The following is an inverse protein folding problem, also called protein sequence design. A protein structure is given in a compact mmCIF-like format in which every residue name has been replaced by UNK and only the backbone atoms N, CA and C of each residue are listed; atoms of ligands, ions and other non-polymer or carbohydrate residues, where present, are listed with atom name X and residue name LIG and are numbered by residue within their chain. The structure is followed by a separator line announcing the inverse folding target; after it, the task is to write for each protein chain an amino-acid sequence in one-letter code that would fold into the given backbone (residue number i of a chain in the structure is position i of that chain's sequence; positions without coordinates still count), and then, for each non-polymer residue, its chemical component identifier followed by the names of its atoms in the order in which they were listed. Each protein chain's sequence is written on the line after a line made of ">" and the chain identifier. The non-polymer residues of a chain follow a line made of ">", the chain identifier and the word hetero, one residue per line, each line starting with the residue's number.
data_IF_948608315040
#
_entry.id   IF_948608315040
#
_cell.length_a   1.000
_cell.length_b   1.000
_cell.length_c   1.000
_cell.angle_alpha   90.00
_cell.angle_beta   90.00
_cell.angle_gamma   90.00
#
_symmetry.space_group_name_H-M   'P 1'
#
loop_
_entity.id
_entity.type
_entity.pdbx_description
1 polymer ?
#
# COMPACT_ATOMS: atom_id res chain seq x y z
N UNK A 1 3.73 21.99 34.98
CA UNK A 1 4.28 20.54 33.95
C UNK A 1 3.41 20.68 32.78
N UNK A 2 4.10 20.57 31.85
CA UNK A 2 2.83 20.27 30.48
C UNK A 2 3.53 19.04 30.26
N UNK A 3 3.05 17.36 30.46
CA UNK A 3 3.48 16.19 30.14
C UNK A 3 2.49 16.43 28.69
N UNK A 4 3.87 17.01 27.46
CA UNK A 4 3.32 16.44 25.95
C UNK A 4 3.48 15.26 25.78
N UNK A 5 2.54 14.05 25.81
CA UNK A 5 2.12 12.77 25.33
C UNK A 5 3.32 12.85 23.87
N UNK A 6 4.23 12.31 24.28
CA UNK A 6 4.72 12.27 22.43
C UNK A 6 3.79 11.59 22.15
N UNK A 7 2.89 11.33 21.02
CA UNK A 7 2.30 10.56 20.38
C UNK A 7 3.23 9.17 19.87
N UNK A 8 3.56 8.39 20.47
CA UNK A 8 4.07 7.05 19.89
C UNK A 8 4.13 6.63 18.02
N UNK A 9 4.84 7.13 17.58
CA UNK A 9 5.04 6.69 15.89
C UNK A 9 4.75 5.30 15.79
N UNK A 10 3.41 5.40 15.26
CA UNK A 10 3.12 4.05 14.67
C UNK A 10 4.06 3.83 13.69
N UNK A 11 5.33 3.08 13.55
CA UNK A 11 5.89 2.48 12.85
C UNK A 11 5.03 1.45 12.00
N UNK A 12 4.82 1.58 10.62
CA UNK A 12 4.27 0.07 9.81
C UNK A 12 5.45 -0.17 9.46
N UNK A 13 5.70 -1.99 9.07
CA UNK A 13 6.24 -2.58 8.15
C UNK A 13 6.57 -2.31 7.47
N UNK A 14 7.55 -2.70 6.97
CA UNK A 14 8.15 -3.05 5.43
C UNK A 14 7.78 -4.56 5.33
N UNK A 15 7.32 -4.51 4.04
CA UNK A 15 7.18 -6.04 3.18
C UNK A 15 5.92 -5.62 2.77
N UNK A 16 5.09 -6.98 2.96
CA UNK A 16 4.14 -7.53 1.64
C UNK A 16 3.10 -6.94 2.59
N UNK A 17 2.15 -6.25 2.37
CA UNK A 17 0.32 -6.11 2.87
C UNK A 17 -0.36 -6.58 1.31
N UNK A 18 -1.80 -7.33 2.34
CA UNK A 18 -2.99 -7.75 1.70
C UNK A 18 -3.82 -6.95 1.86
N UNK A 19 -4.97 -6.33 0.74
CA UNK A 19 -6.36 -5.52 1.23
C UNK A 19 -7.14 -6.55 1.52
N UNK A 20 -8.16 -5.99 1.54
CA UNK A 20 -9.54 -7.03 1.58
C UNK A 20 -10.06 -7.65 0.45
N UNK A 21 -9.73 -6.53 -0.48
CA UNK A 21 -10.28 -7.18 -2.31
C UNK A 21 -8.57 -8.45 -2.66
N UNK A 22 -7.86 -8.94 -1.69
CA UNK A 22 -6.75 -9.73 -1.60
C UNK A 22 -5.59 -9.46 -2.74
N UNK A 23 -5.68 -8.15 -3.05
CA UNK A 23 -4.47 -7.91 -3.94
C UNK A 23 -3.39 -7.66 -3.10
N UNK A 24 -2.20 -7.47 -3.45
CA UNK A 24 -0.92 -7.57 -3.18
C UNK A 24 0.16 -6.00 -3.29
N UNK A 25 0.81 -5.75 -2.50
CA UNK A 25 1.46 -4.21 -2.08
C UNK A 25 2.62 -4.82 -1.37
N UNK A 26 3.74 -4.33 -2.01
CA UNK A 26 4.73 -4.69 -2.02
C UNK A 26 5.36 -3.10 -1.03
N UNK A 27 5.15 -2.70 0.22
CA UNK A 27 5.68 -1.90 0.68
C UNK A 27 6.85 -1.28 1.36
N UNK A 28 7.49 -0.26 1.31
CA UNK A 28 9.29 0.27 1.62
C UNK A 28 9.04 1.29 2.79
N UNK A 29 9.35 1.43 3.55
CA UNK A 29 9.46 2.47 4.70
C UNK A 29 11.23 3.25 5.08
N UNK A 30 11.20 4.21 3.99
CA UNK A 30 12.59 4.64 4.70
C UNK A 30 12.59 6.05 5.36
N UNK A 31 12.64 6.57 6.97
CA UNK A 31 12.43 7.62 7.57
C UNK A 31 11.00 7.74 7.64
N UNK A 32 10.43 8.75 6.72
CA UNK A 32 9.17 8.95 6.36
C UNK A 32 8.58 8.77 4.99
N UNK A 33 8.85 8.37 4.38
CA UNK A 33 9.13 7.93 2.49
C UNK A 33 8.59 7.06 2.95
N UNK A 34 7.33 6.89 1.68
CA UNK A 34 6.84 5.32 1.78
C UNK A 34 6.65 5.25 0.07
N UNK A 35 7.40 3.73 -0.07
CA UNK A 35 7.37 3.52 -1.64
C UNK A 35 6.58 2.18 -1.62
N UNK A 36 6.07 2.10 -2.64
CA UNK A 36 4.65 0.68 -2.85
C UNK A 36 5.33 0.24 -4.54
N UNK A 37 4.85 -1.03 -4.63
CA UNK A 37 4.61 -1.48 -5.95
C UNK A 37 3.19 -2.15 -5.30
N UNK A 38 2.13 -2.57 -5.89
CA UNK A 38 0.88 -2.77 -6.10
C UNK A 38 0.26 -3.05 -7.37
N UNK A 39 -0.21 -4.44 -7.06
CA UNK A 39 -0.94 -5.36 -8.28
C UNK A 39 -1.87 -6.22 -8.20
N UNK A 40 -2.63 -6.42 -8.90
CA UNK A 40 -3.88 -7.20 -9.28
C UNK A 40 -3.26 -8.77 -8.93
N UNK A 41 -4.09 -9.23 -8.25
CA UNK A 41 -3.69 -10.80 -8.38
C UNK A 41 -3.83 -11.61 -9.47
N UNK A 42 -2.80 -12.93 -9.77
CA UNK A 42 -3.34 -13.90 -11.02
C UNK A 42 -4.33 -14.53 -10.77
N UNK A 43 -4.91 -14.66 -11.75
CA UNK A 43 -6.34 -15.42 -11.98
C UNK A 43 -6.43 -16.65 -13.06
N UNK A 44 -7.26 -17.11 -13.80
CA UNK A 44 -7.69 -18.01 -14.47
C UNK A 44 -7.35 -17.19 -15.95
N UNK A 45 -7.76 -16.25 -16.06
CA UNK A 45 -7.91 -15.13 -17.10
C UNK A 45 -6.45 -14.31 -17.43
N UNK A 46 -5.73 -13.94 -16.30
CA UNK A 46 -5.30 -13.01 -16.33
C UNK A 46 -3.54 -13.17 -15.32
N UNK A 47 -2.80 -13.28 -15.77
CA UNK A 47 -1.43 -12.76 -14.74
C UNK A 47 -1.53 -12.22 -13.97
N UNK A 48 -0.37 -11.83 -13.00
CA UNK A 48 -0.42 -10.71 -11.83
C UNK A 48 0.34 -9.78 -12.75
N UNK A 49 -0.52 -8.74 -11.85
CA UNK A 49 0.02 -7.18 -12.66
C UNK A 49 -0.59 -6.85 -14.11
N UNK A 50 -1.43 -7.42 -14.60
CA UNK A 50 -1.52 -7.40 -16.04
C UNK A 50 -2.71 -6.32 -16.29
N UNK A 51 -3.40 -7.10 -15.41
CA UNK A 51 -4.34 -5.64 -15.52
C UNK A 51 -4.53 -4.51 -14.94
N UNK A 52 -4.14 -4.37 -14.16
CA UNK A 52 -3.35 -3.38 -12.93
C UNK A 52 -2.24 -3.31 -12.28
N UNK A 53 -0.80 -2.19 -12.97
CA UNK A 53 0.17 -2.72 -12.20
C UNK A 53 0.63 -0.98 -11.65
N UNK A 54 0.68 -0.70 -10.52
CA UNK A 54 1.23 0.68 -9.85
C UNK A 54 2.45 0.98 -9.13
N UNK A 55 2.91 2.13 -9.34
CA UNK A 55 4.22 2.52 -8.10
C UNK A 55 3.42 3.48 -7.63
N UNK A 56 3.87 3.43 -6.47
CA UNK A 56 3.17 4.82 -5.63
C UNK A 56 4.90 5.51 -4.51
N UNK A 57 4.63 6.59 -4.22
CA UNK A 57 5.61 7.15 -3.40
C UNK A 57 4.63 8.41 -2.31
N UNK A 58 5.07 8.41 -1.17
CA UNK A 58 4.34 9.36 -0.62
C UNK A 58 4.95 9.26 1.13
N UNK A 59 4.42 10.10 1.95
CA UNK A 59 5.33 10.36 3.04
C UNK A 59 4.17 9.73 4.25
N UNK A 60 4.35 9.38 5.21
CA UNK A 60 3.62 9.20 6.75
C UNK A 60 4.10 10.65 7.61
N UNK A 61 2.86 10.97 7.72
CA UNK A 61 2.97 12.35 8.72
C UNK A 61 1.77 12.27 9.82
N UNK A 62 1.93 12.09 11.27
CA UNK A 62 1.12 11.01 12.30
C UNK A 62 0.35 9.95 11.77
N UNK A 63 0.08 9.79 11.80
CA UNK A 63 -0.58 8.52 11.45
C UNK A 63 -1.49 8.25 10.20
N UNK A 64 -0.52 9.22 9.31
CA UNK A 64 -1.40 8.84 7.84
C UNK A 64 -0.75 8.86 7.19
N UNK A 65 -0.28 8.04 6.04
CA UNK A 65 0.58 7.73 4.86
C UNK A 65 -0.59 9.20 3.69
N UNK A 66 0.31 9.79 3.24
CA UNK A 66 -0.13 10.34 1.63
C UNK A 66 0.42 10.08 0.47
N UNK A 67 0.04 9.60 -0.26
CA UNK A 67 1.31 9.08 -1.63
C UNK A 67 0.46 9.50 -2.80
N UNK A 68 1.19 10.12 -4.13
CA UNK A 68 0.56 9.57 -5.21
C UNK A 68 0.77 8.49 -5.87
N UNK A 69 0.30 8.04 -7.08
CA UNK A 69 0.26 6.54 -7.59
C UNK A 69 0.15 7.13 -8.83
N UNK A 70 0.60 5.84 -10.13
CA UNK A 70 0.83 5.67 -11.20
C UNK A 70 0.24 4.13 -11.61
N UNK A 71 -0.22 3.94 -12.54
CA UNK A 71 -0.09 3.04 -13.50
C UNK A 71 1.56 2.33 -14.05
N UNK A 72 1.85 1.62 -14.39
CA UNK A 72 3.04 1.59 -15.20
C UNK A 72 2.86 -0.11 -16.46
N UNK A 73 3.67 0.70 -17.20
CA UNK A 73 3.19 -0.48 -18.61
C UNK A 73 3.62 -1.99 -18.53
N UNK A 74 3.05 -2.70 -16.57
CA UNK A 74 3.21 -3.74 -17.50
C UNK A 74 1.68 -3.94 -17.00
N UNK A 75 0.82 -3.04 -16.59
CA UNK A 75 -0.71 -3.55 -16.20
C UNK A 75 -1.42 -2.75 -17.89
N UNK A 76 -2.51 -3.16 -18.00
CA UNK A 76 -3.40 -2.16 -19.05
C UNK A 76 -3.60 -1.04 -18.53
N UNK A 77 -3.93 -0.51 -17.74
CA UNK A 77 -4.40 0.65 -17.05
C UNK A 77 -3.05 1.46 -17.21
N UNK A 78 -4.01 2.92 -17.28
CA UNK A 78 -2.90 4.24 -17.34
C UNK A 78 -3.41 5.29 -16.92
N UNK A 79 -3.64 4.88 -15.12
CA UNK A 79 -4.44 5.63 -14.62
C UNK A 79 -3.29 6.39 -13.22
N UNK A 80 -4.00 7.07 -12.85
CA UNK A 80 -3.11 7.98 -11.43
C UNK A 80 -3.63 8.60 -11.03
N UNK A 81 -2.93 8.91 -9.42
CA UNK A 81 -3.84 10.18 -8.73
C UNK A 81 -3.14 9.96 -7.03
N UNK A 82 -3.86 10.14 -6.23
CA UNK A 82 -3.93 10.24 -4.70
C UNK A 82 -4.59 9.38 -4.09
N UNK A 83 -3.47 8.84 -2.53
CA UNK A 83 -4.62 8.03 -1.89
C UNK A 83 -4.15 8.49 -0.50
N UNK A 84 -5.29 8.17 0.49
CA UNK A 84 -4.37 8.63 2.05
C UNK A 84 -4.81 7.03 2.49
N UNK A 85 -4.51 6.86 3.53
CA UNK A 85 -4.17 5.65 4.33
C UNK A 85 -4.24 5.89 5.85
N UNK A 86 -5.28 5.26 6.65
CA UNK A 86 -4.88 5.58 8.07
C UNK A 86 -4.16 4.55 8.87
N UNK A 87 -2.88 4.59 9.20
CA UNK A 87 -2.02 3.80 10.41
C UNK A 87 -3.48 3.25 11.24
N UNK A 88 -3.49 2.08 11.53
CA UNK A 88 -4.66 1.62 12.87
C UNK A 88 -3.38 0.97 14.07
N UNK A 89 -2.60 0.54 13.33
CA UNK A 89 -1.55 0.04 13.90
C UNK A 89 0.05 -0.62 13.24
N UNK A 90 0.64 -0.91 13.49
CA UNK A 90 1.77 -1.55 12.74
C UNK A 90 1.71 -2.58 11.70
N UNK A 91 0.64 -3.56 11.90
CA UNK A 91 0.26 -4.40 10.84
C UNK A 91 -1.01 -4.04 10.16
N UNK A 92 -1.84 -3.32 10.24
CA UNK A 92 -2.84 -2.76 10.02
C UNK A 92 -3.42 -1.49 9.79
N UNK A 93 -3.77 -0.94 8.13
CA UNK A 93 -3.96 0.40 8.01
C UNK A 93 -5.42 0.30 7.52
N UNK A 94 -6.04 1.28 6.66
CA UNK A 94 -7.51 1.42 6.15
C UNK A 94 -7.28 3.01 5.43
N UNK A 95 -7.81 2.34 3.84
CA UNK A 95 -7.89 3.96 2.63
C UNK A 95 -8.84 4.48 3.30
N UNK A 96 -8.80 5.98 3.49
CA UNK A 96 -9.81 6.57 3.65
C UNK A 96 -10.10 7.82 2.57
N UNK A 97 -9.07 8.27 1.84
CA UNK A 97 -9.17 8.72 0.43
C UNK A 97 -8.66 8.54 -0.23
N UNK A 98 -9.48 8.07 -1.65
CA UNK A 98 -8.55 7.94 -3.46
C UNK A 98 -9.50 7.96 -4.04
N UNK A 99 -8.39 8.17 -5.39
CA UNK A 99 -8.82 8.44 -6.46
C UNK A 99 -8.82 7.13 -7.76
N UNK A 100 -8.77 6.00 -7.20
CA UNK A 100 -8.34 5.05 -7.90
C UNK A 100 -9.14 3.74 -7.71
N UNK A 101 -10.34 3.46 -6.76
CA UNK A 101 -11.01 3.10 -6.79
C UNK A 101 -10.41 1.51 -6.08
N UNK A 102 -9.74 1.91 -5.09
CA UNK A 102 -9.16 1.12 -3.83
C UNK A 102 -10.00 0.74 -2.72
N UNK A 103 -11.75 1.13 -2.92
CA UNK A 103 -12.71 0.71 -2.42
C UNK A 103 -12.81 0.87 -0.77
N UNK A 104 -11.53 2.38 -0.39
CA UNK A 104 -11.40 1.82 0.92
C UNK A 104 -11.01 1.02 1.85
N UNK A 105 -10.40 0.00 1.02
CA UNK A 105 -9.90 -1.35 1.67
C UNK A 105 -9.43 -1.34 2.78
N UNK A 106 -9.06 -2.36 3.61
CA UNK A 106 -8.09 -2.31 4.51
C UNK A 106 -7.31 -2.99 4.28
N UNK A 107 -5.68 -3.10 4.31
CA UNK A 107 -5.11 -3.77 4.60
C UNK A 107 -4.48 -4.43 5.52
N UNK A 108 -4.10 -5.61 5.91
CA UNK A 108 -3.33 -6.37 6.82
C UNK A 108 -1.90 -6.63 6.35
N UNK A 109 -1.16 -6.27 7.59
CA UNK A 109 0.59 -7.10 7.18
C UNK A 109 0.84 -8.25 6.69
N UNK A 110 1.17 -9.43 5.36
CA UNK A 110 1.19 -10.82 5.55
C UNK A 110 1.96 -11.35 5.90
N UNK A 111 3.88 -10.65 5.47
CA UNK A 111 4.73 -11.16 5.11
C UNK A 111 6.30 -9.79 5.11
N UNK A 112 7.41 -10.88 5.76
CA UNK A 112 8.76 -9.27 5.26
C UNK A 112 8.66 -9.60 3.51
N UNK A 113 9.23 -10.47 2.82
CA UNK A 113 9.29 -10.75 2.06
C UNK A 113 8.33 -11.74 0.94
N UNK A 114 7.90 -11.19 -0.35
CA UNK A 114 6.86 -12.26 -0.96
C UNK A 114 8.13 -12.27 -2.35
N UNK A 115 8.73 -13.31 -2.99
CA UNK A 115 8.97 -13.75 -4.39
C UNK A 115 7.91 -13.66 -5.59
N UNK A 116 8.13 -13.36 -6.68
CA UNK A 116 7.03 -12.92 -7.69
C UNK A 116 6.77 -14.86 -8.07
N UNK A 117 8.12 -15.06 -8.06
CA UNK A 117 8.19 -17.08 -8.22
C UNK A 117 7.23 -17.66 -7.19
N UNK A 118 7.34 -17.20 -6.53
CA UNK A 118 5.96 -17.91 -4.69
C UNK A 118 5.02 -17.29 -5.19
N UNK A 119 4.45 -16.97 -6.18
CA UNK A 119 2.99 -16.35 -6.18
C UNK A 119 2.45 -17.13 -7.27
N UNK A 120 1.00 -17.94 -6.95
CA UNK A 120 0.51 -19.11 -7.74
C UNK A 120 -0.59 -18.83 -8.25
#
# INVERSE_FOLDING_TARGET
>A
MNNIIKKETVLIKNGVWKSTGRNLFWINVVENKVFWLGMNNKTAKNELGENWCHVGNGTITDNRITLDWSDISVGKGNLNGKIVIEIISNNKMKVIEDSGNFGMSIWNWEKEKLNFSEIN
#
